data_IF_287325472965
#
_entry.id   IF_287325472965
#
_cell.length_a   1.000
_cell.length_b   1.000
_cell.length_c   1.000
_cell.angle_alpha   90.00
_cell.angle_beta   90.00
_cell.angle_gamma   90.00
#
_symmetry.space_group_name_H-M   'P 1'
#
loop_
_entity.id
_entity.type
_entity.pdbx_description
1 polymer ?
#
# COMPACT_ATOMS: atom_id res chain seq x y z
N UNK A 1 -35.81 0.70 25.21
CA UNK A 1 -34.78 0.98 24.13
C UNK A 1 -33.39 0.41 24.34
N UNK A 2 -33.59 -0.29 23.39
CA UNK A 2 -32.56 -1.45 23.05
C UNK A 2 -31.50 -0.84 22.76
N UNK A 3 -29.99 -1.27 23.41
CA UNK A 3 -28.96 -0.56 22.44
C UNK A 3 -28.05 -1.20 21.31
N UNK A 4 -28.34 0.26 20.90
CA UNK A 4 -27.54 -0.98 19.63
C UNK A 4 -25.80 -1.03 19.49
N UNK A 5 -25.71 -2.80 19.38
CA UNK A 5 -24.63 -2.54 19.78
C UNK A 5 -23.20 -2.22 18.65
N UNK A 6 -22.64 -1.68 19.90
CA UNK A 6 -21.36 -1.16 19.11
C UNK A 6 -20.47 -1.94 18.10
N UNK A 7 -20.28 -1.97 16.94
CA UNK A 7 -19.85 -3.21 16.51
C UNK A 7 -18.05 -2.80 16.65
N UNK A 8 -17.32 -3.61 17.49
CA UNK A 8 -16.27 -3.36 17.80
C UNK A 8 -15.04 -3.36 17.03
N UNK A 9 -14.05 -3.01 16.55
CA UNK A 9 -13.45 -2.76 15.38
C UNK A 9 -11.98 -4.28 15.84
N UNK A 10 -12.38 -5.27 15.29
CA UNK A 10 -11.75 -6.31 15.27
C UNK A 10 -10.61 -5.96 14.82
N UNK A 11 -9.39 -5.78 15.96
CA UNK A 11 -7.93 -5.13 15.13
C UNK A 11 -7.74 -6.42 14.28
N UNK A 12 -6.94 -5.96 12.69
CA UNK A 12 -6.75 -6.58 12.46
C UNK A 12 -5.25 -7.41 12.58
N UNK A 13 -5.71 -9.01 12.90
CA UNK A 13 -5.17 -9.62 13.50
C UNK A 13 -4.28 -10.56 12.23
N UNK A 14 -3.74 -10.08 11.43
CA UNK A 14 -3.13 -10.19 10.13
C UNK A 14 -2.14 -10.35 10.90
N UNK A 15 -1.74 -11.77 10.54
CA UNK A 15 0.08 -12.07 10.50
C UNK A 15 1.19 -11.32 10.22
N UNK A 16 0.79 -11.08 9.11
CA UNK A 16 1.20 -10.07 8.27
C UNK A 16 1.51 -8.61 8.79
N UNK A 17 2.74 -8.19 9.15
CA UNK A 17 3.10 -6.87 9.47
C UNK A 17 3.70 -6.31 8.55
N UNK A 18 2.83 -5.28 7.83
CA UNK A 18 3.06 -4.14 6.41
C UNK A 18 3.88 -3.14 7.25
N UNK A 19 5.30 -2.86 6.43
CA UNK A 19 6.51 -1.83 6.59
C UNK A 19 6.67 -0.88 5.56
N UNK A 20 6.24 -1.67 5.04
CA UNK A 20 6.25 -0.26 3.73
C UNK A 20 4.80 0.43 2.93
N UNK A 21 5.20 1.60 2.57
CA UNK A 21 4.75 2.21 1.78
C UNK A 21 5.22 2.72 0.23
N UNK A 22 4.09 2.37 -0.57
CA UNK A 22 4.20 2.97 -2.05
C UNK A 22 3.07 3.85 -2.12
N UNK A 23 3.94 4.57 -3.80
CA UNK A 23 2.87 5.27 -4.28
C UNK A 23 2.05 4.00 -5.16
N UNK A 24 1.23 4.12 -5.55
CA UNK A 24 0.38 3.18 -6.73
C UNK A 24 0.01 3.75 -7.86
N UNK A 25 -0.66 4.75 -7.58
CA UNK A 25 -1.13 6.19 -8.70
C UNK A 25 -1.40 7.25 -8.47
N UNK A 26 -0.95 8.56 -8.99
CA UNK A 26 -1.25 9.53 -8.42
C UNK A 26 -2.76 10.27 -8.85
N UNK A 27 -3.06 11.34 -8.52
CA UNK A 27 -4.23 11.70 -9.13
C UNK A 27 -3.57 12.43 -10.67
N UNK A 28 -4.96 12.15 -11.92
CA UNK A 28 -4.68 12.07 -13.17
C UNK A 28 -3.20 11.35 -13.57
N UNK A 29 -3.08 10.79 -12.89
CA UNK A 29 -2.09 9.95 -13.57
C UNK A 29 -2.57 8.77 -14.18
N UNK A 30 -1.65 7.58 -15.28
CA UNK A 30 -2.45 6.24 -15.51
C UNK A 30 -2.35 5.24 -14.33
N UNK A 31 -2.87 4.52 -14.66
CA UNK A 31 -3.50 3.47 -13.89
C UNK A 31 -2.70 2.08 -14.18
N UNK A 32 -1.67 1.38 -13.67
CA UNK A 32 -1.10 0.44 -14.19
C UNK A 32 -2.16 -0.67 -14.00
N UNK A 33 -2.25 -1.53 -15.25
CA UNK A 33 -2.71 -2.44 -15.09
C UNK A 33 -2.88 -3.78 -14.34
N UNK A 34 -1.91 -3.60 -13.70
CA UNK A 34 -1.46 -4.67 -12.60
C UNK A 34 -2.54 -4.41 -11.55
N UNK A 35 -2.94 -5.89 -10.99
CA UNK A 35 -4.19 -5.91 -9.96
C UNK A 35 -3.59 -6.14 -8.73
N UNK A 36 -2.32 -6.94 -8.64
CA UNK A 36 -1.65 -7.01 -7.35
C UNK A 36 -1.47 -5.87 -7.02
N UNK A 37 0.10 -5.06 -7.64
CA UNK A 37 1.06 -3.95 -7.22
C UNK A 37 1.53 -3.42 -8.05
N UNK A 38 2.23 -2.12 -8.27
CA UNK A 38 2.56 -1.55 -9.01
C UNK A 38 4.27 -2.03 -8.55
N UNK A 39 4.93 -2.64 -9.69
CA UNK A 39 6.30 -2.73 -9.45
C UNK A 39 7.17 -2.22 -10.59
N UNK A 40 6.83 -1.15 -10.74
CA UNK A 40 7.89 -0.13 -11.46
C UNK A 40 8.29 1.05 -10.64
N UNK A 41 9.44 1.27 -10.89
CA UNK A 41 10.12 3.03 -10.24
C UNK A 41 10.14 2.78 -8.48
N UNK A 42 10.76 1.59 -8.07
CA UNK A 42 10.82 1.32 -6.46
C UNK A 42 11.45 3.01 -5.84
N UNK A 43 12.73 3.07 -6.34
CA UNK A 43 13.36 4.08 -6.19
C UNK A 43 12.71 5.84 -5.65
N UNK A 44 11.59 5.86 -6.64
CA UNK A 44 10.97 7.25 -6.55
C UNK A 44 9.77 6.81 -5.51
N UNK A 45 8.71 5.83 -5.92
CA UNK A 45 7.93 5.63 -5.25
C UNK A 45 7.40 4.97 -4.03
N UNK A 46 8.26 4.54 -3.32
CA UNK A 46 8.96 3.87 -2.04
C UNK A 46 8.86 4.80 -1.41
N UNK A 47 7.98 5.18 -0.05
CA UNK A 47 8.41 6.13 0.99
C UNK A 47 9.03 5.70 2.41
N UNK A 48 10.36 5.87 2.27
CA UNK A 48 11.54 5.14 2.43
C UNK A 48 11.74 6.22 3.76
N UNK A 49 11.58 7.71 3.36
CA UNK A 49 11.81 8.48 4.52
C UNK A 49 10.91 8.74 5.65
N UNK A 50 10.81 8.26 6.41
CA UNK A 50 9.82 8.70 7.42
C UNK A 50 9.80 10.02 8.22
N UNK A 51 10.73 10.34 8.07
CA UNK A 51 11.15 11.88 8.84
C UNK A 51 10.31 13.17 7.64
N UNK A 52 10.04 12.33 6.42
CA UNK A 52 9.36 13.64 5.56
C UNK A 52 7.47 13.24 5.72
N UNK A 53 6.93 14.33 5.15
CA UNK A 53 5.57 14.51 5.39
C UNK A 53 5.16 13.85 4.11
N UNK A 54 4.16 13.49 4.28
CA UNK A 54 3.16 12.49 2.73
C UNK A 54 2.95 13.75 1.46
N UNK A 55 3.15 14.63 2.10
CA UNK A 55 2.80 16.21 0.98
C UNK A 55 4.33 15.87 0.57
N UNK A 56 5.78 15.62 0.98
CA UNK A 56 6.94 15.91 0.51
C UNK A 56 7.20 14.75 -0.13
N UNK A 57 6.61 13.67 -0.07
CA UNK A 57 6.36 12.44 -0.49
C UNK A 57 5.90 12.54 -1.78
N UNK A 58 5.20 13.51 -2.41
CA UNK A 58 4.49 13.94 -3.42
C UNK A 58 3.03 13.13 -3.04
N UNK A 59 2.66 12.92 -2.04
CA UNK A 59 0.70 12.11 -1.68
C UNK A 59 0.20 13.21 -1.66
N UNK A 60 -0.84 13.50 -2.95
CA UNK A 60 -1.84 14.66 -3.39
C UNK A 60 -2.96 14.20 -2.91
N UNK A 61 -4.15 14.52 -3.24
CA UNK A 61 -5.89 14.04 -2.83
C UNK A 61 -5.91 13.15 -4.24
N UNK A 62 -6.75 12.08 -4.14
CA UNK A 62 -7.01 10.57 -4.64
C UNK A 62 -5.78 9.90 -5.04
N UNK A 63 -4.39 10.30 -4.16
CA UNK A 63 -3.60 9.10 -4.34
C UNK A 63 -3.63 8.07 -3.93
N UNK A 64 -3.13 6.81 -4.18
CA UNK A 64 -3.48 5.51 -4.24
C UNK A 64 -2.21 4.84 -3.57
N UNK A 65 -1.93 4.72 -2.41
CA UNK A 65 -0.91 3.99 -2.18
C UNK A 65 -1.10 2.37 -1.65
N UNK A 66 -0.18 1.71 -2.11
CA UNK A 66 -0.15 0.33 -1.70
C UNK A 66 0.55 0.20 -0.30
N UNK A 67 0.01 -0.80 0.69
CA UNK A 67 0.62 -0.83 1.83
C UNK A 67 1.33 -2.39 1.98
N UNK A 68 2.44 -3.10 2.23
CA UNK A 68 2.95 -4.11 2.21
C UNK A 68 4.17 -4.30 3.11
N UNK A 69 4.08 -5.86 2.96
CA UNK A 69 5.90 -6.11 3.53
C UNK A 69 7.04 -5.97 2.43
N UNK A 70 8.39 -5.48 2.58
CA UNK A 70 9.09 -5.22 1.55
C UNK A 70 9.55 -6.50 0.97
N UNK A 71 10.37 -7.30 2.18
CA UNK A 71 10.78 -8.44 1.74
C UNK A 71 9.92 -9.70 1.11
N UNK A 72 8.44 -9.53 1.33
CA UNK A 72 7.54 -10.38 0.44
C UNK A 72 7.60 -9.61 -1.21
N UNK A 73 7.33 -8.52 -1.29
CA UNK A 73 7.28 -8.06 -2.20
C UNK A 73 9.02 -8.24 -3.05
N UNK A 74 9.86 -8.12 -2.61
CA UNK A 74 10.95 -8.60 -3.18
C UNK A 74 10.77 -10.17 -3.98
N UNK A 75 10.51 -10.77 -2.67
CA UNK A 75 10.40 -12.80 -2.86
C UNK A 75 9.35 -12.49 -4.27
N UNK A 76 8.60 -12.18 -4.13
CA UNK A 76 7.28 -11.27 -5.25
C UNK A 76 7.83 -10.98 -6.87
N UNK A 77 8.57 -10.06 -6.63
CA UNK A 77 9.10 -9.72 -8.23
C UNK A 77 9.97 -10.57 -8.38
N UNK A 78 10.51 -11.47 -7.82
CA UNK A 78 11.65 -12.18 -8.55
C UNK A 78 11.21 -13.15 -9.25
N UNK A 79 9.59 -13.55 -9.51
CA UNK A 79 8.64 -14.76 -9.65
C UNK A 79 7.25 -14.40 -9.46
N UNK A 80 6.85 -13.71 -9.88
CA UNK A 80 5.10 -12.72 -9.83
C UNK A 80 4.62 -13.65 -10.45
N UNK A 81 3.87 -14.33 -9.56
CA UNK A 81 2.81 -15.62 -9.86
C UNK A 81 1.44 -14.69 -8.95
N UNK A 82 0.40 -14.77 -10.40
CA UNK A 82 -1.26 -14.21 -10.02
C UNK A 82 -1.67 -16.02 -9.20
N UNK A 83 -1.59 -15.64 -7.89
CA UNK A 83 -2.38 -17.08 -7.42
C UNK A 83 -4.09 -16.43 -7.11
N UNK A 84 -4.86 -17.10 -8.01
CA UNK A 84 -6.28 -16.90 -7.81
C UNK A 84 -7.06 -18.11 -7.22
#
# INVERSE_FOLDING_TARGET
MSAVPTQEFEPLTSTVRPNTLKIYTKAHGSKTMNLVINMEDDDQLVLSDKTKTLLQCGVENETELSVFNWNDYVEYKKNPEEKW
#
